data_IF_948963760136
#
_entry.id   IF_948963760136
#
_cell.length_a   1.000
_cell.length_b   1.000
_cell.length_c   1.000
_cell.angle_alpha   90.00
_cell.angle_beta   90.00
_cell.angle_gamma   90.00
#
_symmetry.space_group_name_H-M   'P 1'
#
loop_
_entity.id
_entity.type
_entity.pdbx_description
1 polymer ?
#
# COMPACT_ATOMS: atom_id res chain seq x y z
N UNK A 1 -13.54 -4.82 -7.04
CA UNK A 1 -12.92 -5.42 -6.36
C UNK A 1 -11.58 -3.97 -4.99
N UNK A 2 -10.82 -3.66 -6.35
CA UNK A 2 -9.65 -2.55 -6.01
C UNK A 2 -10.95 -1.19 -5.10
N UNK A 3 -12.54 -0.69 -6.25
CA UNK A 3 -12.82 0.21 -5.79
C UNK A 3 -14.14 -0.26 -4.12
N UNK A 4 -14.09 -1.41 -4.12
CA UNK A 4 -14.85 -1.55 -2.91
C UNK A 4 -14.00 -1.31 -2.33
N UNK A 5 -12.49 -1.58 -2.01
CA UNK A 5 -11.61 -1.91 -1.37
C UNK A 5 -11.33 -0.09 -0.09
N UNK A 6 -11.33 0.28 -1.58
CA UNK A 6 -11.40 1.99 -1.17
C UNK A 6 -12.95 2.77 -0.33
N UNK A 7 -13.97 1.69 -0.79
CA UNK A 7 -15.39 2.43 -0.16
C UNK A 7 -15.49 2.26 1.44
N UNK A 8 -15.14 0.57 1.08
CA UNK A 8 -14.95 0.21 2.57
C UNK A 8 -14.01 0.38 3.50
N UNK A 9 -12.95 1.31 3.27
CA UNK A 9 -11.86 1.85 3.75
C UNK A 9 -10.94 0.59 3.85
N UNK A 10 -10.73 -0.38 3.40
CA UNK A 10 -9.67 -1.64 3.34
C UNK A 10 -8.38 -1.34 2.83
N UNK A 11 -8.55 -0.12 1.71
CA UNK A 11 -7.18 0.27 1.24
C UNK A 11 -6.48 1.06 2.29
N UNK A 12 -6.80 1.37 3.57
CA UNK A 12 -6.23 2.52 4.74
C UNK A 12 -5.30 1.10 5.71
N UNK A 13 -5.25 -0.22 5.21
CA UNK A 13 -4.54 -1.32 6.26
C UNK A 13 -3.89 -2.13 5.71
N UNK A 14 -2.99 -2.76 6.08
CA UNK A 14 -1.83 -3.38 5.68
C UNK A 14 -2.21 -4.40 4.49
N UNK A 15 -3.40 -5.47 5.01
CA UNK A 15 -4.02 -6.29 4.50
C UNK A 15 -4.74 -5.73 2.82
N UNK A 16 -5.13 -4.97 2.90
CA UNK A 16 -6.08 -4.12 1.88
C UNK A 16 -4.87 -3.17 1.17
N UNK A 17 -3.97 -3.13 1.33
CA UNK A 17 -2.85 -2.35 0.68
C UNK A 17 -2.10 -3.55 0.03
N UNK A 18 -2.00 -4.49 0.44
CA UNK A 18 -0.95 -5.69 -0.31
C UNK A 18 -2.60 -6.49 -1.47
N UNK A 19 -3.36 -5.94 -1.22
CA UNK A 19 -4.36 -7.07 -2.22
C UNK A 19 -4.92 -6.00 -3.01
N UNK A 20 -4.93 -4.37 -2.95
CA UNK A 20 -4.93 -3.96 -3.81
C UNK A 20 -3.39 -3.74 -4.95
N UNK A 21 -2.56 -4.32 -4.38
CA UNK A 21 -1.01 -4.03 -5.11
C UNK A 21 -1.25 -5.40 -6.11
N UNK A 22 -1.63 -6.26 -5.19
CA UNK A 22 -1.83 -8.12 -5.97
C UNK A 22 -3.01 -7.91 -7.18
N UNK A 23 -4.03 -6.85 -7.34
CA UNK A 23 -5.23 -6.59 -8.08
C UNK A 23 -4.44 -5.99 -9.19
N UNK A 24 -3.05 -4.28 -8.42
CA UNK A 24 -2.54 -3.46 -9.52
C UNK A 24 -1.62 -4.58 -10.57
N UNK A 25 -1.12 -5.07 -10.03
CA UNK A 25 0.30 -6.30 -10.90
C UNK A 25 -0.72 -7.37 -11.86
N UNK A 26 -1.77 -7.96 -11.57
CA UNK A 26 -2.66 -8.59 -12.69
C UNK A 26 -3.16 -7.69 -13.67
N UNK A 27 -3.93 -6.45 -13.24
CA UNK A 27 -4.46 -5.10 -14.38
C UNK A 27 -3.39 -5.32 -14.98
N UNK A 28 -1.86 -4.58 -14.45
CA UNK A 28 -0.92 -4.36 -15.64
C UNK A 28 -0.50 -5.53 -16.42
N UNK A 29 -0.19 -6.77 -15.87
CA UNK A 29 0.18 -7.85 -16.78
C UNK A 29 -1.06 -8.30 -17.81
N UNK A 30 -2.38 -8.14 -17.57
CA UNK A 30 -3.41 -8.62 -18.87
C UNK A 30 -3.02 -7.21 -19.90
N UNK A 31 -1.89 -6.07 -19.87
CA UNK A 31 -1.48 -5.42 -21.02
C UNK A 31 -0.51 -5.75 -21.33
N UNK A 32 0.54 -6.57 -20.89
CA UNK A 32 1.80 -7.13 -20.94
C UNK A 32 1.33 -8.41 -22.50
N UNK A 33 2.73 -8.21 -23.42
CA UNK A 33 2.60 -9.42 -24.46
C UNK A 33 3.11 -10.51 -24.40
N UNK A 34 3.44 -10.55 -22.99
CA UNK A 34 3.74 -12.24 -22.12
C UNK A 34 3.28 -12.98 -21.68
N UNK A 35 3.07 -14.15 -22.33
CA UNK A 35 1.73 -15.05 -22.72
C UNK A 35 1.50 -16.14 -21.72
N UNK A 36 2.25 -16.06 -20.52
CA UNK A 36 2.11 -17.32 -19.98
C UNK A 36 0.73 -17.25 -18.85
N UNK A 37 -0.48 -17.78 -19.58
CA UNK A 37 -1.38 -17.95 -19.26
C UNK A 37 -2.16 -18.54 -17.98
N UNK A 38 -1.39 -19.60 -17.73
CA UNK A 38 -1.55 -20.73 -16.85
C UNK A 38 -1.78 -20.33 -15.36
N UNK A 39 -0.91 -19.05 -14.86
CA UNK A 39 -0.97 -18.76 -13.98
C UNK A 39 -1.75 -17.48 -13.64
N UNK A 40 -2.78 -16.85 -14.34
CA UNK A 40 -3.03 -15.51 -14.17
C UNK A 40 -4.64 -16.29 -13.51
N UNK A 41 -4.72 -17.52 -14.11
CA UNK A 41 -6.74 -18.12 -13.41
C UNK A 41 -6.43 -18.22 -11.73
N UNK A 42 -4.72 -18.88 -11.61
CA UNK A 42 -5.12 -19.28 -10.33
C UNK A 42 -4.65 -17.97 -9.02
N UNK A 43 -4.06 -16.88 -9.99
CA UNK A 43 -3.63 -15.44 -9.09
C UNK A 43 -5.10 -14.77 -9.06
N UNK A 44 -5.65 -14.73 -10.14
CA UNK A 44 -7.65 -14.30 -9.98
C UNK A 44 -8.07 -15.36 -8.71
N UNK A 45 -8.15 -16.68 -8.70
CA UNK A 45 -8.64 -17.45 -8.04
C UNK A 45 -8.37 -16.79 -6.57
N UNK A 46 -7.00 -16.82 -6.22
CA UNK A 46 -6.37 -16.49 -4.90
C UNK A 46 -6.74 -15.07 -4.64
N UNK A 47 -6.55 -14.03 -5.65
CA UNK A 47 -6.88 -13.02 -5.02
C UNK A 47 -8.83 -12.60 -4.81
N UNK A 48 -9.71 -13.43 -5.07
CA UNK A 48 -10.57 -13.20 -5.08
C UNK A 48 -11.10 -14.10 -3.40
N UNK A 49 -10.22 -14.89 -2.95
CA UNK A 49 -10.45 -15.97 -1.82
C UNK A 49 -10.31 -14.51 -1.10
N UNK A 50 -8.58 -13.75 -1.08
CA UNK A 50 -8.25 -12.67 -0.12
C UNK A 50 -9.20 -11.66 0.07
N UNK A 51 -9.82 -11.63 -1.49
CA UNK A 51 -10.97 -10.12 -1.16
C UNK A 51 -12.09 -10.68 -0.39
N UNK A 52 -12.68 -11.73 -0.23
CA UNK A 52 -13.87 -12.41 0.41
C UNK A 52 -13.70 -12.31 1.78
N UNK A 53 -12.39 -12.96 2.19
CA UNK A 53 -12.06 -12.95 3.63
C UNK A 53 -12.01 -11.19 3.72
N UNK A 54 -11.07 -10.53 3.56
CA UNK A 54 -11.20 -9.16 3.70
C UNK A 54 -12.58 -8.68 3.97
N UNK A 55 -13.79 -8.77 3.60
CA UNK A 55 -14.47 -8.41 2.97
C UNK A 55 -15.39 -8.69 4.48
N UNK A 56 -15.67 -10.00 4.76
CA UNK A 56 -16.14 -10.50 6.30
C UNK A 56 -15.63 -9.95 7.45
N UNK A 57 -14.81 -9.06 7.27
CA UNK A 57 -13.72 -8.21 8.55
C UNK A 57 -14.83 -7.55 8.98
N UNK A 58 -14.80 -6.35 10.00
CA UNK A 58 -14.99 -5.10 10.48
C UNK A 58 -14.86 -4.04 9.33
N UNK A 59 -16.10 -3.65 8.53
CA UNK A 59 -15.05 -2.09 7.79
C UNK A 59 -14.79 -1.15 8.37
N UNK A 60 -13.29 -0.86 8.14
CA UNK A 60 -12.89 0.33 8.69
C UNK A 60 -13.76 2.14 8.48
N UNK A 61 -14.42 1.83 7.59
CA UNK A 61 -15.31 2.66 7.12
C UNK A 61 -16.86 2.38 7.37
N UNK A 62 -17.48 2.99 7.76
CA UNK A 62 -18.99 2.73 8.14
C UNK A 62 -19.81 3.30 6.70
N UNK A 63 -20.13 2.64 5.93
CA UNK A 63 -20.75 3.13 4.39
C UNK A 63 -22.71 3.42 4.98
N UNK A 64 -22.60 3.17 5.64
CA UNK A 64 -24.64 3.20 6.30
C UNK A 64 -24.62 4.61 6.74
N UNK A 65 -23.39 5.13 6.91
CA UNK A 65 -23.78 6.94 7.25
C UNK A 65 -24.05 7.47 6.14
N UNK A 66 -23.80 7.20 4.68
CA UNK A 66 -23.41 7.98 4.11
C UNK A 66 -22.61 9.13 3.77
N UNK A 67 -21.60 9.14 4.23
CA UNK A 67 -20.30 10.01 4.38
C UNK A 67 -19.87 10.15 3.30
N UNK A 68 -19.07 11.39 3.09
CA UNK A 68 -17.98 11.33 1.72
C UNK A 68 -17.03 11.01 1.80
N UNK A 69 -16.32 10.13 1.12
CA UNK A 69 -15.50 9.42 0.81
C UNK A 69 -14.15 10.31 1.94
N UNK A 70 -14.05 11.49 1.59
CA UNK A 70 -13.00 12.33 2.06
C UNK A 70 -13.44 12.72 3.98
N UNK A 71 -14.52 12.52 4.29
CA UNK A 71 -14.95 12.60 5.60
C UNK A 71 -14.50 11.40 6.22
N UNK A 72 -14.79 10.55 5.51
CA UNK A 72 -14.48 8.75 6.44
C UNK A 72 -12.79 8.75 6.35
N UNK A 73 -11.90 9.21 5.45
CA UNK A 73 -10.76 8.98 5.19
C UNK A 73 -10.03 10.58 6.68
N UNK A 74 -10.46 11.29 6.74
CA UNK A 74 -10.25 11.86 7.76
C UNK A 74 -10.70 11.63 8.59
N UNK A 75 -11.77 11.31 9.19
CA UNK A 75 -12.08 10.27 10.61
C UNK A 75 -10.90 9.05 11.00
N UNK A 76 -10.99 8.17 9.91
CA UNK A 76 -9.98 7.04 10.21
C UNK A 76 -8.68 7.76 10.16
N UNK A 77 -7.93 8.66 9.62
CA UNK A 77 -6.72 9.20 9.84
C UNK A 77 -6.82 9.69 11.22
N UNK A 78 -7.18 10.23 11.87
CA UNK A 78 -7.37 10.87 12.91
C UNK A 78 -7.82 10.05 14.32
N UNK A 79 -8.57 9.23 14.07
CA UNK A 79 -8.39 7.69 15.09
C UNK A 79 -7.23 6.61 15.07
N UNK A 80 -6.84 6.60 13.70
CA UNK A 80 -5.40 5.96 13.83
C UNK A 80 -4.14 7.06 13.69
N UNK A 81 -4.03 8.61 14.36
CA UNK A 81 -3.03 9.11 14.40
C UNK A 81 -2.42 8.83 15.29
N UNK A 82 -0.95 8.39 14.34
CA UNK A 82 0.48 8.10 15.30
C UNK A 82 0.72 9.66 15.98
N UNK A 83 1.10 9.35 17.28
CA UNK A 83 1.45 10.27 18.42
C UNK A 83 3.26 11.15 17.72
N UNK A 84 3.78 9.97 16.76
CA UNK A 84 5.10 9.98 15.84
C UNK A 84 4.61 10.24 14.79
N UNK A 85 5.35 11.25 14.09
CA UNK A 85 5.40 12.11 12.81
C UNK A 85 5.33 10.94 11.82
N UNK A 86 5.00 11.19 10.52
CA UNK A 86 5.37 9.99 9.33
C UNK A 86 6.45 9.93 9.35
N UNK A 87 7.46 9.42 9.75
CA UNK A 87 8.77 8.89 9.27
C UNK A 87 8.76 7.95 8.15
N UNK A 88 9.36 8.39 6.38
CA UNK A 88 9.15 6.73 5.87
C UNK A 88 11.26 6.91 6.15
N UNK A 89 11.46 5.53 6.31
CA UNK A 89 12.56 4.78 5.77
C UNK A 89 12.82 4.55 4.61
N UNK A 90 13.78 4.42 3.02
CA UNK A 90 13.37 3.69 1.92
C UNK A 90 14.80 3.46 1.92
N UNK A 91 14.38 2.07 1.14
CA UNK A 91 16.04 1.38 1.58
C UNK A 91 15.88 0.95 -0.68
N UNK A 92 17.27 0.97 -0.95
CA UNK A 92 17.69 0.45 -2.04
C UNK A 92 18.26 -0.88 -2.04
N UNK A 93 17.63 -2.47 -1.69
CA UNK A 93 18.23 -3.62 -1.72
C UNK A 93 18.10 -3.34 0.00
N UNK A 94 19.74 -3.46 0.33
CA UNK A 94 20.54 -3.33 1.85
C UNK A 94 20.75 -2.33 2.53
N UNK A 95 20.79 -1.23 1.55
CA UNK A 95 21.42 0.38 1.63
C UNK A 95 19.95 1.37 2.35
N UNK A 96 20.19 2.09 3.15
CA UNK A 96 19.12 3.18 3.13
C UNK A 96 19.11 4.50 2.05
N UNK A 97 18.85 4.65 1.53
CA UNK A 97 18.59 5.88 0.50
C UNK A 97 19.14 6.65 0.84
N UNK A 98 19.66 7.81 0.30
CA UNK A 98 20.39 9.30 0.35
C UNK A 98 19.55 9.79 0.99
N UNK A 99 19.33 10.54 2.48
CA UNK A 99 18.20 11.93 2.92
C UNK A 99 17.61 10.76 3.21
N UNK A 100 17.19 9.75 3.90
CA UNK A 100 16.40 8.77 4.93
C UNK A 100 16.76 8.79 5.93
N UNK A 101 15.79 8.67 6.98
CA UNK A 101 14.82 8.98 7.01
C UNK A 101 14.18 10.30 6.87
N UNK A 102 12.57 10.57 5.96
CA UNK A 102 12.17 11.41 5.67
C UNK A 102 11.44 11.91 6.72
N UNK A 103 11.06 13.11 7.42
CA UNK A 103 9.99 13.55 7.77
C UNK A 103 8.44 13.64 7.35
N UNK A 104 8.22 13.34 5.90
CA UNK A 104 6.93 13.51 5.49
C UNK A 104 7.26 12.32 4.20
N UNK A 105 6.07 12.25 3.66
CA UNK A 105 5.54 11.56 2.41
C UNK A 105 6.13 11.91 1.14
N UNK A 106 6.10 13.54 1.07
CA UNK A 106 6.68 14.72 0.12
C UNK A 106 7.91 14.64 0.14
N UNK A 107 8.55 14.61 1.35
CA UNK A 107 9.59 14.61 1.22
C UNK A 107 10.77 13.41 0.60
N UNK A 108 10.30 12.57 1.19
CA UNK A 108 10.62 11.09 0.32
C UNK A 108 10.23 11.31 -0.95
N UNK A 109 9.24 11.76 -1.61
CA UNK A 109 8.80 11.53 -2.99
C UNK A 109 9.79 12.79 -3.66
N UNK A 110 9.90 13.43 -3.03
CA UNK A 110 11.08 14.63 -3.81
C UNK A 110 12.18 13.71 -3.88
N UNK A 111 12.97 13.00 -2.78
CA UNK A 111 14.03 12.31 -3.20
C UNK A 111 14.50 11.16 -3.99
N UNK A 112 13.02 10.74 -4.49
CA UNK A 112 13.09 10.03 -5.31
C UNK A 112 12.55 10.47 -6.67
N UNK A 113 13.00 11.79 -7.10
CA UNK A 113 12.51 12.19 -7.96
C UNK A 113 10.93 12.48 -8.87
N UNK A 114 9.81 12.07 -7.63
CA UNK A 114 8.21 11.69 -7.67
C UNK A 114 7.68 13.32 -7.41
N UNK A 115 6.74 13.56 -8.10
CA UNK A 115 5.57 14.44 -7.62
C UNK A 115 5.40 14.48 -5.91
N UNK A 116 5.53 15.61 -5.46
CA UNK A 116 5.43 15.93 -4.21
C UNK A 116 4.01 15.51 -3.13
N UNK A 117 2.74 15.34 -4.13
CA UNK A 117 1.63 15.02 -4.14
C UNK A 117 1.44 13.63 -4.31
N UNK A 118 2.10 12.33 -5.14
CA UNK A 118 1.92 11.36 -5.52
C UNK A 118 1.84 10.20 -4.15
N UNK A 119 0.81 9.89 -4.29
CA UNK A 119 0.33 8.39 -3.22
C UNK A 119 0.97 6.95 -3.16
N UNK A 120 2.59 7.43 -3.69
CA UNK A 120 3.31 5.82 -4.08
C UNK A 120 3.74 5.32 -2.39
N UNK A 121 4.11 6.25 -1.88
CA UNK A 121 4.53 6.34 -0.22
C UNK A 121 3.01 5.71 0.45
N UNK A 122 2.00 6.09 0.67
CA UNK A 122 1.03 6.01 1.29
C UNK A 122 0.62 4.46 0.67
N UNK A 123 0.65 4.19 -0.52
CA UNK A 123 0.82 2.67 -1.43
C UNK A 123 1.51 1.14 -0.75
N UNK A 124 2.62 2.32 -1.00
CA UNK A 124 3.69 0.98 -0.52
C UNK A 124 4.23 0.38 0.71
N UNK A 125 4.08 1.58 1.71
CA UNK A 125 4.76 2.15 2.86
C UNK A 125 3.92 0.54 3.77
N UNK A 126 5.27 -0.35 4.44
CA UNK A 126 5.04 -1.39 5.31
C UNK A 126 4.46 -2.45 4.88
N UNK A 127 4.28 -2.63 3.32
CA UNK A 127 3.90 -3.49 2.38
C UNK A 127 4.73 -4.59 2.39
N UNK A 128 6.07 -4.25 2.40
CA UNK A 128 7.37 -5.08 1.80
C UNK A 128 7.44 -5.31 0.60
N UNK A 129 6.73 -4.70 -0.26
CA UNK A 129 6.62 -4.67 -1.54
C UNK A 129 7.59 -4.12 -2.24
N UNK A 130 8.11 -4.43 -3.31
CA UNK A 130 9.29 -3.30 -4.09
C UNK A 130 9.08 -2.48 -4.67
N UNK A 131 8.79 -0.77 -4.76
CA UNK A 131 8.36 0.25 -6.19
C UNK A 131 9.52 0.09 -7.09
N UNK A 132 8.85 -0.06 -8.31
CA UNK A 132 9.55 -0.21 -9.55
C UNK A 132 11.14 -1.81 -9.17
N UNK A 133 10.81 -2.60 -8.49
CA UNK A 133 11.48 -3.63 -8.32
C UNK A 133 13.02 -3.54 -7.93
N UNK A 134 12.85 -2.43 -6.87
CA UNK A 134 14.27 -1.68 -6.71
C UNK A 134 13.84 -0.84 -5.04
N UNK A 135 12.64 -0.12 -4.57
CA UNK A 135 12.69 0.94 -3.63
C UNK A 135 11.89 -0.14 -2.40
N UNK A 136 12.08 -0.35 -1.43
CA UNK A 136 11.06 -0.43 0.15
C UNK A 136 10.94 0.35 0.87
N UNK A 137 9.55 0.66 1.58
CA UNK A 137 9.50 1.94 2.33
C UNK A 137 8.81 1.54 3.44
N UNK A 138 9.27 1.83 4.92
CA UNK A 138 8.87 1.50 5.67
C UNK A 138 8.60 2.38 6.67
N UNK A 139 7.85 2.41 7.67
CA UNK A 139 7.75 3.06 8.95
C UNK A 139 8.47 3.25 9.90
N UNK A 140 9.16 2.07 10.16
CA UNK A 140 10.13 2.06 10.91
C UNK A 140 11.60 1.16 10.61
N UNK A 141 12.79 1.67 11.24
CA UNK A 141 13.83 1.52 10.49
C UNK A 141 13.81 -0.38 10.49
N UNK A 142 14.56 -0.67 9.32
CA UNK A 142 14.64 -2.40 9.19
C UNK A 142 15.98 -2.95 10.19
N UNK A 143 15.67 -3.44 11.32
CA UNK A 143 16.66 -3.96 11.90
C UNK A 143 17.48 -4.72 11.23
N UNK A 144 18.82 -4.85 11.56
CA UNK A 144 19.70 -5.54 10.64
C UNK A 144 19.46 -7.17 11.15
N UNK A 145 19.00 -7.50 12.50
CA UNK A 145 19.51 -9.02 12.89
C UNK A 145 18.12 -9.37 12.62
N UNK A 146 16.68 -8.78 12.29
CA UNK A 146 16.30 -9.52 11.93
C UNK A 146 15.87 -10.57 10.20
N UNK A 147 17.17 -10.69 9.70
CA UNK A 147 16.91 -10.81 8.67
C UNK A 147 17.80 -12.27 8.53
N UNK A 148 18.27 -13.21 9.47
CA UNK A 148 18.68 -14.20 9.49
C UNK A 148 17.57 -15.62 9.33
#
# INVERSE_FOLDING_TARGET
MALLLKIYGYYYTIEGKNLFLDISEIINKRYSTDSSVSDINIVIKNITEKFNDIMQKDSPFDVKLNLRHTENVRKYSIANKSENSKIVYIYDGNEMVHGSPFASFSAAHKALGLNPSSNTCNRYIDTNRLYKSKYIFTSKPIDRASRD
#
